data_IF_760194617217
#
_entry.id   IF_760194617217
#
_cell.length_a   1.000
_cell.length_b   1.000
_cell.length_c   1.000
_cell.angle_alpha   90.00
_cell.angle_beta   90.00
_cell.angle_gamma   90.00
#
_symmetry.space_group_name_H-M   'P 1'
#
loop_
_entity.id
_entity.type
_entity.pdbx_description
1 polymer ?
#
# COMPACT_ATOMS: atom_id res chain seq x y z
N UNK A 1 1.05 3.36 -17.61
CA UNK A 1 0.85 4.93 -17.22
C UNK A 1 -0.38 4.90 -15.67
N UNK A 2 -1.56 4.37 -16.41
CA UNK A 2 -2.69 4.45 -15.47
C UNK A 2 -2.92 3.46 -14.02
N UNK A 3 -1.99 2.08 -14.59
CA UNK A 3 -2.12 1.66 -13.45
C UNK A 3 -0.53 1.73 -12.21
N UNK A 4 0.60 2.28 -12.71
CA UNK A 4 1.04 2.65 -11.84
C UNK A 4 0.83 4.13 -11.07
N UNK A 5 0.06 5.07 -11.86
CA UNK A 5 -0.98 5.78 -10.69
C UNK A 5 -1.87 5.59 -9.71
N UNK A 6 -2.67 4.10 -10.33
CA UNK A 6 -3.68 3.55 -9.70
C UNK A 6 -3.19 2.95 -8.22
N UNK A 7 -1.94 2.45 -8.14
CA UNK A 7 -1.16 1.98 -7.49
C UNK A 7 -0.19 2.77 -6.76
N UNK A 8 0.10 3.42 -7.06
CA UNK A 8 0.83 4.86 -5.87
C UNK A 8 -0.76 5.46 -5.66
N UNK A 9 -1.53 6.06 -6.14
CA UNK A 9 -3.18 6.42 -5.30
C UNK A 9 -3.31 5.50 -4.19
N UNK A 10 -3.61 3.98 -4.52
CA UNK A 10 -3.64 2.82 -3.33
C UNK A 10 -2.76 2.98 -2.26
N UNK A 11 -1.37 3.03 -2.51
CA UNK A 11 -0.35 2.63 -1.20
C UNK A 11 -0.31 3.92 -0.77
N UNK A 12 -0.40 5.60 -0.97
CA UNK A 12 -1.00 6.54 -0.29
C UNK A 12 -2.18 6.21 0.47
N UNK A 13 -3.57 5.76 0.05
CA UNK A 13 -4.77 5.52 0.76
C UNK A 13 -3.87 4.34 2.09
N UNK A 14 -3.47 3.57 1.57
CA UNK A 14 -3.02 2.87 2.51
C UNK A 14 -2.30 3.28 3.81
N UNK A 15 -1.03 4.05 3.11
CA UNK A 15 0.16 4.60 4.27
C UNK A 15 -0.94 5.67 5.50
N UNK A 16 -2.11 6.34 4.47
CA UNK A 16 -3.09 7.13 5.87
C UNK A 16 -3.83 6.30 6.53
N UNK A 17 -4.10 5.36 6.35
CA UNK A 17 -5.08 4.46 7.09
C UNK A 17 -4.33 4.05 8.33
N UNK A 18 -2.96 3.36 7.93
CA UNK A 18 -2.07 3.16 8.63
C UNK A 18 -1.60 4.33 10.08
N UNK A 19 -1.26 5.26 9.78
CA UNK A 19 -1.30 6.12 10.23
C UNK A 19 -2.16 6.64 11.05
N UNK A 20 -3.42 6.70 10.54
CA UNK A 20 -4.60 7.52 11.40
C UNK A 20 -5.07 6.22 12.57
N UNK A 21 -4.99 5.03 12.59
CA UNK A 21 -4.88 3.66 13.26
C UNK A 21 -3.77 3.55 14.14
N UNK A 22 -2.45 4.28 14.19
CA UNK A 22 -1.51 4.58 14.90
C UNK A 22 -1.79 5.60 15.71
N UNK A 23 -2.13 7.11 15.20
CA UNK A 23 -2.77 7.71 16.21
C UNK A 23 -3.76 7.38 17.23
N UNK A 24 -4.58 7.22 16.69
CA UNK A 24 -5.59 6.34 17.36
C UNK A 24 -5.41 5.78 18.84
N UNK A 25 -4.20 4.75 17.89
CA UNK A 25 -3.76 3.73 19.03
C UNK A 25 -2.73 5.05 20.31
N UNK A 26 -1.98 5.69 19.81
CA UNK A 26 -0.96 6.01 20.19
C UNK A 26 -1.66 7.13 21.52
N UNK A 27 -3.35 7.99 20.98
CA UNK A 27 -3.90 8.16 22.04
C UNK A 27 -4.80 7.61 22.81
N UNK A 28 -4.96 6.13 22.58
CA UNK A 28 -5.71 5.54 23.82
C UNK A 28 -5.77 3.86 23.19
N UNK A 29 -4.30 3.68 24.00
CA UNK A 29 -3.67 2.51 23.40
C UNK A 29 -4.42 1.29 24.21
N UNK A 30 -5.09 0.86 24.66
CA UNK A 30 -5.90 -0.26 25.02
C UNK A 30 -7.30 -0.12 24.14
N UNK A 31 -7.93 0.97 23.73
CA UNK A 31 -9.07 0.99 23.14
C UNK A 31 -8.74 0.12 21.95
N UNK A 32 -9.96 -0.38 21.91
CA UNK A 32 -10.38 -1.00 20.66
C UNK A 32 -8.95 -1.94 19.65
N UNK A 33 -8.10 -2.09 20.62
CA UNK A 33 -6.89 -2.68 20.58
C UNK A 33 -6.54 -3.62 19.50
N UNK A 34 -7.42 -4.92 19.35
CA UNK A 34 -7.57 -5.65 18.39
C UNK A 34 -7.90 -5.22 17.28
N UNK A 35 -8.87 -4.30 17.11
CA UNK A 35 -8.95 -3.89 15.56
C UNK A 35 -7.92 -2.34 15.00
N UNK A 36 -7.69 -2.05 16.35
CA UNK A 36 -6.23 -0.84 15.49
C UNK A 36 -5.38 -2.34 15.44
N UNK A 37 -5.03 -3.32 15.46
CA UNK A 37 -4.57 -4.12 15.30
C UNK A 37 -4.56 -5.25 14.03
N UNK A 38 -6.02 -5.12 13.46
CA UNK A 38 -6.59 -5.59 12.22
C UNK A 38 -6.26 -4.47 11.33
N UNK A 39 -6.65 -3.54 11.54
CA UNK A 39 -6.78 -2.44 10.61
C UNK A 39 -5.05 -2.06 10.05
N UNK A 40 -4.19 -2.07 11.20
CA UNK A 40 -2.51 -1.79 10.59
C UNK A 40 -2.26 -2.96 9.68
N UNK A 41 -2.63 -4.31 10.24
CA UNK A 41 -2.29 -5.32 9.44
C UNK A 41 -2.76 -5.07 7.68
N UNK A 42 -4.84 -4.92 7.20
CA UNK A 42 -5.01 -4.90 6.28
C UNK A 42 -4.31 -3.73 5.47
N UNK A 43 -4.21 -2.56 6.58
CA UNK A 43 -3.08 -1.43 5.66
C UNK A 43 -1.79 -2.10 4.61
N UNK A 44 -1.06 -2.54 5.98
CA UNK A 44 0.19 -3.00 5.35
C UNK A 44 -0.03 -3.82 3.86
N UNK A 45 -1.00 -4.96 4.36
CA UNK A 45 -0.87 -5.69 3.13
C UNK A 45 -2.04 -5.28 1.74
N UNK A 46 -2.51 -4.36 2.16
CA UNK A 46 -3.15 -3.18 0.84
C UNK A 46 -1.60 -2.26 0.24
N UNK A 47 -1.13 -1.72 0.87
CA UNK A 47 0.17 -1.65 0.34
C UNK A 47 1.46 -2.69 0.20
N UNK A 48 1.61 -3.91 0.28
CA UNK A 48 2.32 -4.23 -0.36
C UNK A 48 1.66 -4.92 -1.59
N UNK A 49 0.50 -5.27 -1.78
CA UNK A 49 -0.30 -5.41 -2.71
C UNK A 49 -0.28 -4.56 -4.23
N UNK A 50 -0.14 -3.05 -3.67
CA UNK A 50 0.15 -2.28 -4.42
C UNK A 50 1.30 -1.88 -5.13
N UNK A 51 2.39 -2.19 -3.89
CA UNK A 51 3.83 -2.38 -4.07
C UNK A 51 4.16 -3.31 -5.66
N UNK A 52 3.49 -4.70 -5.37
CA UNK A 52 3.74 -5.75 -6.36
C UNK A 52 3.05 -5.34 -7.46
N UNK A 53 1.74 -4.25 -7.74
CA UNK A 53 1.33 -4.56 -8.74
C UNK A 53 1.75 -3.07 -9.92
N UNK A 54 2.78 -2.09 -9.06
CA UNK A 54 3.68 -0.98 -9.94
C UNK A 54 5.01 -1.93 -10.15
N UNK A 55 5.67 -2.74 -9.60
CA UNK A 55 6.98 -3.59 -9.60
C UNK A 55 6.15 -4.55 -11.00
N UNK A 56 4.91 -5.45 -10.97
CA UNK A 56 4.86 -6.09 -12.14
C UNK A 56 4.75 -4.95 -13.92
N UNK A 57 4.20 -3.88 -13.33
CA UNK A 57 4.24 -2.81 -14.57
C UNK A 57 5.41 -2.07 -14.90
N UNK A 58 6.42 -1.99 -14.30
CA UNK A 58 7.85 -1.41 -14.20
C UNK A 58 8.41 -2.80 -15.20
N UNK A 59 8.64 -3.96 -14.79
CA UNK A 59 8.68 -5.51 -14.99
C UNK A 59 8.49 -5.25 -16.70
N UNK A 60 6.87 -5.11 -16.74
CA UNK A 60 6.63 -5.62 -18.03
C UNK A 60 6.87 -4.20 -18.98
N UNK A 61 7.21 -2.91 -18.38
CA UNK A 61 7.75 -2.33 -19.46
C UNK A 61 9.10 -2.35 -19.74
N UNK A 62 10.19 -2.69 -18.84
CA UNK A 62 11.68 -3.13 -19.28
C UNK A 62 11.11 -4.25 -20.37
N UNK A 63 9.96 -5.21 -20.41
CA UNK A 63 10.38 -6.34 -20.84
C UNK A 63 9.97 -5.51 -22.58
N UNK A 64 9.32 -4.64 -22.59
CA UNK A 64 8.99 -4.56 -24.01
C UNK A 64 10.06 -3.57 -24.76
N UNK A 65 11.07 -2.92 -23.42
CA UNK A 65 11.91 -1.92 -24.22
C UNK A 65 13.01 -2.25 -24.75
N UNK A 66 13.36 -4.07 -23.68
CA UNK A 66 14.86 -5.04 -24.13
C UNK A 66 14.15 -5.90 -25.61
N UNK A 67 12.95 -5.84 -25.73
CA UNK A 67 12.68 -6.64 -27.22
C UNK A 67 12.76 -5.71 -28.42
N UNK A 68 12.84 -4.06 -27.94
CA UNK A 68 13.09 -2.86 -29.27
C UNK A 68 14.42 -2.59 -28.77
N UNK A 69 15.04 -3.50 -28.56
CA UNK A 69 16.62 -2.99 -28.97
C UNK A 69 17.21 -3.79 -29.23
#
# INVERSE_FOLDING_TARGET
>A
MQALSIAAAGMTTAQNRFDNSARRTANAPLDNLAEETVERIQAKTAFSANAAVLRTADDMTGTLLDMLA
#
